data_IF_514221534882
#
_entry.id   IF_514221534882
#
_cell.length_a   1.000
_cell.length_b   1.000
_cell.length_c   1.000
_cell.angle_alpha   90.00
_cell.angle_beta   90.00
_cell.angle_gamma   90.00
#
_symmetry.space_group_name_H-M   'P 1'
#
loop_
_entity.id
_entity.type
_entity.pdbx_description
1 polymer ?
#
# COMPACT_ATOMS: atom_id res chain seq x y z
N UNK A 1 -10.48 3.76 -0.70
CA UNK A 1 -11.82 3.75 -0.37
C UNK A 1 -11.48 3.84 1.33
N UNK A 2 -11.13 4.09 2.16
CA UNK A 2 -11.75 4.00 3.63
C UNK A 2 -12.77 3.98 4.22
N UNK A 3 -13.43 2.88 4.49
CA UNK A 3 -14.92 2.43 4.48
C UNK A 3 -14.81 3.00 5.96
N UNK A 4 -14.22 3.74 7.05
CA UNK A 4 -14.24 4.03 8.38
C UNK A 4 -15.30 5.30 9.05
N UNK A 5 -15.66 6.12 8.25
CA UNK A 5 -16.95 6.29 8.69
C UNK A 5 -17.99 5.80 8.68
N UNK A 6 -18.38 4.91 7.49
CA UNK A 6 -19.84 4.14 7.34
C UNK A 6 -19.55 3.17 7.68
N UNK A 7 -18.38 2.27 8.54
CA UNK A 7 -18.39 1.80 9.41
C UNK A 7 -18.49 2.05 10.53
N UNK A 8 -18.45 2.91 11.14
CA UNK A 8 -18.06 3.48 12.66
C UNK A 8 -20.14 3.87 12.24
N UNK A 9 -20.47 4.68 11.31
CA UNK A 9 -22.26 4.91 11.21
C UNK A 9 -22.96 3.73 11.19
N UNK A 10 -22.28 2.52 10.48
CA UNK A 10 -23.04 1.00 10.63
C UNK A 10 -22.97 0.09 11.73
N UNK A 11 -21.76 0.53 12.71
CA UNK A 11 -21.99 0.18 14.36
C UNK A 11 -23.01 0.66 15.04
N UNK A 12 -22.64 2.06 15.01
CA UNK A 12 -23.66 3.19 15.80
C UNK A 12 -24.75 3.42 15.43
N UNK A 13 -25.12 2.57 14.53
CA UNK A 13 -26.77 2.27 14.02
C UNK A 13 -27.06 1.26 14.67
N UNK A 14 -26.38 0.28 14.75
CA UNK A 14 -26.11 -1.31 14.91
C UNK A 14 -26.68 -1.42 16.70
N UNK A 15 -25.75 -0.40 17.42
CA UNK A 15 -26.27 -0.47 19.10
C UNK A 15 -27.38 0.42 19.20
N UNK A 16 -27.59 1.35 18.17
CA UNK A 16 -28.77 2.06 18.45
C UNK A 16 -29.96 1.34 18.21
N UNK A 17 -29.84 0.33 17.68
CA UNK A 17 -31.18 -0.63 16.81
C UNK A 17 -31.56 -1.55 17.79
N UNK A 18 -30.47 -2.16 18.06
CA UNK A 18 -30.48 -2.93 19.41
C UNK A 18 -30.97 -2.31 20.62
N UNK A 19 -30.48 -1.34 21.24
CA UNK A 19 -31.34 -0.75 22.49
C UNK A 19 -32.44 -0.12 22.04
N UNK A 20 -33.12 0.21 21.38
CA UNK A 20 -34.20 0.47 20.83
C UNK A 20 -35.35 -0.68 20.99
N UNK A 21 -34.81 -1.60 20.04
CA UNK A 21 -35.90 -2.95 19.98
C UNK A 21 -35.74 -3.59 21.39
N UNK A 22 -34.84 -3.95 22.12
CA UNK A 22 -35.09 -4.07 23.55
C UNK A 22 -36.06 -2.85 24.53
N UNK A 23 -35.99 -2.08 24.21
CA UNK A 23 -36.75 -1.18 25.12
C UNK A 23 -38.11 -1.11 24.36
N UNK A 24 -38.27 -1.57 23.92
CA UNK A 24 -40.07 -1.85 23.33
C UNK A 24 -40.28 -3.11 23.85
N UNK A 25 -39.54 -3.76 23.35
CA UNK A 25 -39.50 -5.19 23.85
C UNK A 25 -40.30 -5.61 25.98
N UNK A 26 -39.62 -4.51 26.26
CA UNK A 26 -39.97 -4.49 27.85
C UNK A 26 -41.07 -3.22 27.96
N UNK A 27 -41.75 -2.86 27.07
CA UNK A 27 -42.64 -2.16 26.93
C UNK A 27 -42.37 -0.18 27.33
N UNK A 28 -41.06 -0.04 27.43
CA UNK A 28 -40.08 0.99 27.80
C UNK A 28 -40.51 1.94 26.47
N UNK A 29 -40.60 3.32 26.51
CA UNK A 29 -40.17 4.51 25.27
C UNK A 29 -38.91 4.24 24.82
N UNK A 30 -39.13 4.41 23.68
CA UNK A 30 -37.77 4.26 22.51
C UNK A 30 -36.72 5.60 22.83
N UNK A 31 -35.72 5.89 22.84
CA UNK A 31 -34.77 6.76 23.29
C UNK A 31 -35.03 7.93 22.32
N UNK A 32 -35.57 7.63 21.05
CA UNK A 32 -35.91 8.58 20.16
C UNK A 32 -37.03 8.36 19.34
N UNK A 33 -38.08 9.35 19.13
CA UNK A 33 -39.19 8.94 18.22
C UNK A 33 -39.15 8.30 17.07
N UNK A 34 -38.08 7.82 16.81
CA UNK A 34 -38.10 7.79 15.26
C UNK A 34 -38.53 5.74 15.11
N UNK A 35 -39.79 5.66 13.89
CA UNK A 35 -40.00 4.00 13.45
C UNK A 35 -38.87 3.11 13.58
N UNK A 36 -38.37 2.24 14.50
CA UNK A 36 -38.12 1.15 14.72
C UNK A 36 -37.65 0.30 13.24
N UNK A 37 -38.67 0.38 12.41
CA UNK A 37 -38.54 -0.31 11.28
C UNK A 37 -37.55 0.58 10.38
N UNK A 38 -37.86 1.41 9.89
CA UNK A 38 -36.74 2.83 9.68
C UNK A 38 -35.59 2.65 9.73
N UNK A 39 -34.93 3.10 10.69
CA UNK A 39 -33.91 2.47 11.52
C UNK A 39 -33.18 1.25 10.95
N UNK A 40 -33.80 0.70 11.64
CA UNK A 40 -33.38 -0.79 10.52
C UNK A 40 -33.24 -1.08 9.27
N UNK A 41 -34.05 -0.25 8.34
CA UNK A 41 -33.78 -0.46 6.94
C UNK A 41 -32.75 0.73 6.55
N UNK A 42 -32.55 1.60 7.54
CA UNK A 42 -31.25 2.07 7.07
C UNK A 42 -29.86 1.74 7.24
N UNK A 43 -30.14 1.03 8.37
CA UNK A 43 -28.50 -0.19 8.71
C UNK A 43 -28.51 -1.35 7.34
N UNK A 44 -30.07 -1.80 6.91
CA UNK A 44 -29.67 -2.80 6.04
C UNK A 44 -29.18 -1.76 4.98
N UNK A 45 -29.32 -0.71 4.42
CA UNK A 45 -29.07 -0.39 2.91
C UNK A 45 -27.39 0.33 3.33
N UNK A 46 -27.02 0.88 4.30
CA UNK A 46 -25.44 0.46 4.92
C UNK A 46 -24.56 -0.63 4.64
N UNK A 47 -25.66 -1.77 4.98
CA UNK A 47 -25.04 -3.34 4.96
C UNK A 47 -24.72 -3.62 3.45
N UNK A 48 -25.74 -3.29 2.92
CA UNK A 48 -25.09 -3.61 1.42
C UNK A 48 -24.48 -2.66 0.94
N UNK A 49 -24.51 -1.42 1.04
CA UNK A 49 -22.73 -0.96 0.38
C UNK A 49 -21.74 -1.28 1.25
N UNK A 50 -21.43 -1.58 1.98
CA UNK A 50 -20.34 -2.57 2.92
C UNK A 50 -19.98 -3.81 2.00
N UNK A 51 -20.95 -4.74 1.56
CA UNK A 51 -21.17 -5.81 1.06
C UNK A 51 -20.82 -5.71 -0.12
N UNK A 52 -21.23 -4.65 -1.25
CA UNK A 52 -20.59 -4.31 -2.47
C UNK A 52 -19.60 -3.97 -2.38
N UNK A 53 -19.35 -3.31 -2.23
CA UNK A 53 -17.53 -2.81 -1.63
C UNK A 53 -16.49 -4.05 -1.30
N UNK A 54 -17.01 -4.76 -0.35
CA UNK A 54 -15.83 -5.71 -0.10
C UNK A 54 -16.49 -7.00 -0.82
N UNK A 55 -17.09 -7.29 -2.28
CA UNK A 55 -17.19 -8.13 -3.29
C UNK A 55 -16.06 -7.19 -4.24
N UNK A 56 -16.90 -5.98 -4.52
CA UNK A 56 -15.94 -5.34 -5.51
C UNK A 56 -14.22 -5.51 -4.77
N UNK A 57 -13.89 -4.82 -4.29
CA UNK A 57 -12.45 -5.17 -3.78
C UNK A 57 -11.84 -6.75 -3.98
N UNK A 58 -12.65 -7.60 -3.85
CA UNK A 58 -12.64 -9.43 -3.61
C UNK A 58 -12.33 -9.36 -5.38
N UNK A 59 -13.17 -9.00 -6.09
CA UNK A 59 -12.83 -9.11 -7.98
C UNK A 59 -11.62 -8.27 -8.07
N UNK A 60 -11.64 -7.28 -8.13
CA UNK A 60 -10.46 -6.48 -8.27
C UNK A 60 -9.05 -7.26 -7.94
N UNK A 61 -8.82 -7.57 -6.66
CA UNK A 61 -7.69 -8.46 -6.61
C UNK A 61 -7.57 -10.13 -7.14
N UNK A 62 -8.72 -10.45 -7.84
CA UNK A 62 -8.53 -11.49 -8.64
C UNK A 62 -8.42 -11.38 -10.31
N UNK A 63 -9.05 -10.15 -10.51
CA UNK A 63 -8.53 -9.59 -11.87
C UNK A 63 -7.15 -9.10 -12.14
N UNK A 64 -6.57 -8.50 -10.85
CA UNK A 64 -5.31 -8.31 -11.07
C UNK A 64 -4.24 -9.04 -11.16
N UNK A 65 -4.48 -10.34 -9.88
CA UNK A 65 -3.76 -11.35 -10.19
C UNK A 65 -3.81 -12.25 -11.38
N UNK A 66 -4.65 -12.12 -12.47
CA UNK A 66 -4.91 -12.99 -13.43
C UNK A 66 -4.58 -12.05 -14.49
N UNK A 67 -4.20 -11.15 -14.63
CA UNK A 67 -3.63 -10.15 -16.05
C UNK A 67 -2.32 -11.00 -16.00
N UNK A 68 -2.12 -12.07 -17.06
CA UNK A 68 -0.74 -12.80 -17.51
C UNK A 68 0.38 -11.59 -17.50
N UNK A 69 1.48 -12.09 -16.80
CA UNK A 69 2.86 -11.59 -17.49
C UNK A 69 2.93 -11.95 -18.63
N UNK A 70 2.71 -10.50 -19.76
CA UNK A 70 3.21 -11.03 -21.08
C UNK A 70 5.47 -11.00 -21.05
N UNK A 71 5.30 -11.83 -21.54
CA UNK A 71 6.68 -12.18 -21.33
C UNK A 71 7.80 -11.35 -22.48
N UNK A 72 6.83 -10.89 -23.38
CA UNK A 72 7.43 -10.23 -24.46
C UNK A 72 7.74 -8.97 -24.17
N UNK A 73 7.22 -8.64 -23.24
CA UNK A 73 7.30 -6.98 -22.93
C UNK A 73 8.84 -6.86 -22.03
N UNK A 74 9.34 -8.34 -21.53
CA UNK A 74 10.29 -7.91 -20.75
C UNK A 74 11.70 -7.83 -21.42
N UNK A 75 11.37 -8.32 -23.13
CA UNK A 75 12.83 -7.93 -23.96
C UNK A 75 13.42 -6.85 -24.47
N UNK A 76 12.77 -5.43 -23.98
CA UNK A 76 12.60 -4.28 -24.40
C UNK A 76 13.36 -3.89 -23.39
N UNK A 77 13.89 -4.30 -22.23
CA UNK A 77 14.96 -3.63 -20.69
C UNK A 77 16.70 -3.87 -21.44
N UNK A 78 16.96 -2.61 -20.75
CA UNK A 78 18.26 -3.07 -20.62
C UNK A 78 19.15 -3.53 -18.80
N UNK A 79 20.22 -3.83 -18.73
CA UNK A 79 20.44 -4.42 -17.48
C UNK A 79 20.23 -2.79 -16.40
N UNK A 80 19.66 -3.14 -15.66
CA UNK A 80 19.38 -2.18 -14.45
C UNK A 80 17.82 -1.46 -14.79
N UNK A 81 17.60 -1.92 -15.72
CA UNK A 81 15.93 -1.07 -16.32
C UNK A 81 15.23 -1.93 -15.70
N UNK A 82 14.20 -1.29 -14.67
CA UNK A 82 12.69 -1.89 -14.74
C UNK A 82 11.31 -0.89 -14.68
N UNK A 83 10.04 -1.09 -15.29
CA UNK A 83 9.63 -0.58 -14.91
C UNK A 83 8.22 -1.64 -14.11
N UNK A 84 7.51 -0.40 -13.64
CA UNK A 84 6.31 -0.82 -12.44
C UNK A 84 5.17 0.39 -12.69
N UNK A 85 3.87 -0.50 -13.42
CA UNK A 85 2.58 0.54 -12.94
C UNK A 85 1.66 0.30 -11.77
N UNK A 86 1.66 0.81 -10.81
CA UNK A 86 1.10 1.07 -9.74
C UNK A 86 -0.05 0.98 -9.89
N UNK A 87 -1.00 0.35 -9.02
CA UNK A 87 -2.63 0.24 -9.50
C UNK A 87 -3.34 1.79 -8.68
N UNK A 88 -4.18 2.34 -9.14
CA UNK A 88 -4.83 3.22 -8.56
C UNK A 88 -5.05 3.45 -7.12
N UNK A 89 -5.32 1.94 -6.73
CA UNK A 89 -6.02 1.17 -5.61
C UNK A 89 -4.82 0.25 -5.11
N UNK A 90 -3.90 0.35 -4.03
CA UNK A 90 -3.37 -0.29 -3.33
C UNK A 90 -4.22 -1.76 -2.25
N UNK A 91 -4.24 -3.05 -2.76
CA UNK A 91 -5.18 -3.83 -2.42
C UNK A 91 -4.61 -4.79 -1.79
N UNK A 92 -4.81 -5.20 -0.56
CA UNK A 92 -3.77 -6.43 0.05
C UNK A 92 -3.61 -7.78 -0.58
N UNK A 93 -2.63 -8.32 -0.73
CA UNK A 93 -2.66 -9.95 -1.89
C UNK A 93 -2.69 -9.26 -2.85
N UNK A 94 -2.91 -8.24 -3.77
CA UNK A 94 -2.89 -8.37 -5.14
C UNK A 94 -1.11 -8.43 -5.64
N UNK A 95 -0.92 -9.57 -6.46
CA UNK A 95 -0.01 -9.38 -7.11
C UNK A 95 0.08 -8.73 -8.32
N UNK A 96 1.18 -7.94 -8.11
CA UNK A 96 1.67 -6.84 -9.52
C UNK A 96 3.32 -7.03 -10.01
N UNK A 97 3.47 -6.74 -11.29
CA UNK A 97 4.74 -7.11 -11.84
C UNK A 97 5.32 -6.12 -12.06
N UNK A 98 6.95 -6.01 -11.88
CA UNK A 98 7.65 -5.37 -12.38
C UNK A 98 8.13 -6.04 -13.40
N UNK A 99 8.59 -5.22 -14.22
CA UNK A 99 8.76 -5.48 -15.57
C UNK A 99 10.65 -4.72 -15.69
N UNK A 100 11.29 -6.20 -16.47
CA UNK A 100 12.80 -5.65 -16.59
C UNK A 100 13.58 -6.80 -17.32
N UNK A 101 14.37 -7.10 -17.09
CA UNK A 101 15.60 -8.20 -17.45
C UNK A 101 14.79 -9.81 -16.87
N UNK A 102 14.20 -9.25 -15.34
CA UNK A 102 13.57 -10.27 -15.20
C UNK A 102 12.66 -9.81 -14.16
N UNK A 103 11.33 -10.70 -14.59
CA UNK A 103 10.37 -10.67 -14.03
C UNK A 103 10.05 -10.81 -12.48
N UNK A 104 9.73 -9.62 -12.11
CA UNK A 104 10.07 -9.27 -10.31
C UNK A 104 8.29 -9.47 -10.09
N UNK A 105 7.81 -9.88 -9.08
CA UNK A 105 6.50 -9.62 -8.22
C UNK A 105 6.33 -9.17 -7.10
N UNK A 106 5.77 -8.20 -6.95
CA UNK A 106 4.97 -7.64 -5.85
C UNK A 106 3.92 -7.76 -4.91
N UNK A 107 3.63 -7.81 -3.44
CA UNK A 107 2.06 -8.26 -3.00
C UNK A 107 2.23 -7.31 -1.79
N UNK A 108 1.24 -6.23 -1.36
CA UNK A 108 0.92 -5.69 -0.03
C UNK A 108 0.53 -6.15 0.74
N UNK A 109 0.86 -6.99 1.76
CA UNK A 109 0.47 -7.52 2.87
C UNK A 109 0.30 -7.01 4.55
N UNK A 110 -1.04 -7.17 5.15
CA UNK A 110 -1.03 -6.89 6.51
C UNK A 110 -0.24 -8.48 7.54
N UNK A 111 0.24 -7.28 8.70
CA UNK A 111 1.16 -8.16 9.63
C UNK A 111 0.26 -9.44 9.89
N UNK A 112 -1.12 -9.29 10.11
CA UNK A 112 -2.35 -10.02 11.17
C UNK A 112 -3.96 -9.60 10.40
N UNK A 113 -4.55 -10.44 11.16
CA UNK A 113 -5.88 -10.53 11.18
C UNK A 113 -6.53 -9.07 11.48
N UNK A 114 -5.87 -8.53 12.54
CA UNK A 114 -6.39 -7.30 13.46
C UNK A 114 -6.01 -6.29 12.65
N UNK A 115 -5.27 -5.78 12.28
CA UNK A 115 -4.12 -4.80 11.15
C UNK A 115 -5.28 -5.05 9.80
N UNK A 116 -5.40 -5.94 9.37
CA UNK A 116 -5.77 -6.33 7.82
C UNK A 116 -7.89 -5.90 8.38
N UNK A 117 -8.14 -6.16 9.65
CA UNK A 117 -9.66 -5.39 10.37
C UNK A 117 -9.64 -4.06 9.91
N UNK A 118 -8.98 -3.69 10.86
CA UNK A 118 -8.01 -2.06 11.15
C UNK A 118 -8.39 -1.14 9.84
N UNK A 119 -7.45 -1.68 8.97
CA UNK A 119 -7.35 -1.11 7.85
C UNK A 119 -9.29 -1.20 6.94
N UNK A 120 -9.17 -2.18 7.12
CA UNK A 120 -10.82 -2.23 6.45
C UNK A 120 -11.69 -1.47 6.82
N UNK A 121 -11.60 -0.85 7.78
CA UNK A 121 -12.03 -0.09 8.77
C UNK A 121 -11.59 1.29 8.70
N UNK A 122 -10.77 1.81 7.25
CA UNK A 122 -9.84 2.69 7.52
C UNK A 122 -8.79 3.60 8.39
N UNK A 123 -8.62 2.51 9.55
CA UNK A 123 -7.95 2.64 10.80
C UNK A 123 -6.36 2.15 10.32
N UNK A 124 -4.84 2.81 10.46
CA UNK A 124 -4.03 2.36 9.54
C UNK A 124 -4.08 1.62 8.70
N UNK A 125 -3.88 2.09 7.58
CA UNK A 125 -4.02 1.27 6.18
C UNK A 125 -2.38 1.47 5.60
N UNK A 126 -1.46 1.04 6.78
CA UNK A 126 0.02 0.71 6.49
C UNK A 126 0.12 -0.07 5.92
N UNK A 127 0.40 -0.59 4.63
CA UNK A 127 1.00 -2.38 4.55
C UNK A 127 2.51 -2.40 4.27
N UNK A 128 2.75 -3.84 4.75
CA UNK A 128 3.95 -4.30 4.24
C UNK A 128 3.72 -4.81 3.05
N UNK A 129 5.34 -5.23 2.40
CA UNK A 129 5.67 -5.32 1.54
C UNK A 129 6.20 -6.92 1.03
N UNK A 130 5.82 -7.57 0.39
CA UNK A 130 6.66 -9.18 -0.17
C UNK A 130 7.13 -9.28 -1.59
N UNK A 131 7.94 -9.57 -2.13
CA UNK A 131 8.45 -9.36 -3.20
C UNK A 131 9.36 -10.62 -3.70
N UNK A 132 9.24 -10.90 -4.56
CA UNK A 132 9.70 -12.46 -4.98
C UNK A 132 10.24 -11.55 -6.89
N UNK A 133 11.90 -11.97 -6.62
CA UNK A 133 12.37 -12.27 -8.17
C UNK A 133 12.79 -14.05 -8.39
N UNK A 134 13.43 -14.29 -9.35
CA UNK A 134 13.50 -15.89 -9.38
C UNK A 134 14.47 -16.39 -8.47
N UNK A 135 15.63 -15.59 -7.73
CA UNK A 135 16.52 -15.85 -7.01
C UNK A 135 16.39 -15.41 -5.49
N UNK A 136 15.39 -14.57 -5.51
CA UNK A 136 15.44 -13.83 -3.96
C UNK A 136 14.20 -13.82 -3.93
N UNK A 137 13.82 -13.71 -2.28
CA UNK A 137 12.86 -12.66 -1.92
C UNK A 137 13.27 -12.23 -0.66
N UNK A 138 12.29 -11.02 -0.82
CA UNK A 138 12.30 -9.55 -0.39
C UNK A 138 11.17 -9.36 0.50
N UNK A 139 11.38 -9.34 2.39
CA UNK A 139 10.00 -8.71 2.78
C UNK A 139 10.01 -7.80 3.64
N UNK A 140 9.50 -6.48 3.62
CA UNK A 140 9.97 -5.47 4.44
C UNK A 140 8.31 -5.29 5.03
N UNK A 141 8.84 -5.51 6.28
CA UNK A 141 7.31 -5.81 7.47
C UNK A 141 7.57 -5.12 8.45
N UNK A 142 6.34 -3.98 8.41
CA UNK A 142 6.05 -3.37 9.34
C UNK A 142 6.97 -4.02 11.11
N UNK A 143 7.83 -3.05 11.58
CA UNK A 143 7.23 -2.99 12.92
C UNK A 143 6.53 -2.43 14.15
N UNK A 144 5.97 -1.58 13.79
CA UNK A 144 5.02 -1.58 14.84
C UNK A 144 3.77 -0.80 14.36
N UNK A 145 2.78 -1.80 14.19
CA UNK A 145 1.09 -0.93 13.71
C UNK A 145 0.62 0.41 14.47
N UNK A 146 1.01 0.64 15.01
CA UNK A 146 0.45 1.51 16.05
C UNK A 146 1.49 2.77 15.82
N UNK A 147 2.38 2.75 15.44
CA UNK A 147 3.57 3.62 15.60
C UNK A 147 2.79 5.03 14.59
N UNK A 148 2.64 6.40 14.85
CA UNK A 148 2.90 7.36 13.49
C UNK A 148 3.54 6.73 12.37
N UNK A 149 4.86 6.97 13.06
CA UNK A 149 6.05 6.70 11.76
C UNK A 149 5.99 5.50 11.63
N UNK A 150 6.40 5.67 10.05
CA UNK A 150 6.81 4.46 9.42
C UNK A 150 8.09 3.70 9.47
N UNK A 151 8.32 2.47 10.03
CA UNK A 151 9.38 1.64 10.51
C UNK A 151 9.48 -0.05 10.11
N UNK A 152 10.46 -0.08 9.30
CA UNK A 152 10.08 -1.33 9.17
C UNK A 152 11.21 -2.47 9.15
N UNK A 153 11.26 -3.51 9.29
CA UNK A 153 12.43 -4.69 8.96
C UNK A 153 12.38 -5.09 7.50
N UNK A 154 13.53 -4.80 6.91
CA UNK A 154 14.01 -6.15 6.07
C UNK A 154 14.56 -6.95 6.15
N UNK A 155 14.14 -8.28 4.93
CA UNK A 155 14.41 -9.65 4.92
C UNK A 155 14.76 -9.77 3.70
N UNK A 156 15.85 -10.61 3.48
CA UNK A 156 16.47 -10.94 2.38
C UNK A 156 16.57 -12.71 2.30
N UNK A 157 15.50 -13.41 1.88
CA UNK A 157 15.33 -14.34 1.59
C UNK A 157 15.06 -15.29 3.51
N UNK A 158 14.49 -14.52 4.28
CA UNK A 158 14.42 -14.61 4.94
C UNK A 158 15.26 -14.48 6.39
N UNK A 159 16.73 -13.76 5.68
CA UNK A 159 17.27 -13.43 6.54
C UNK A 159 17.04 -11.31 7.43
N UNK A 160 17.52 -11.39 8.21
CA UNK A 160 17.32 -9.54 8.15
C UNK A 160 18.51 -8.93 7.91
N UNK A 161 18.56 -8.11 7.02
CA UNK A 161 19.86 -7.11 6.69
C UNK A 161 19.37 -5.68 7.00
N UNK A 162 18.13 -5.00 7.02
CA UNK A 162 18.27 -3.85 7.44
C UNK A 162 16.73 -3.46 8.19
N UNK A 163 16.78 -2.19 8.12
CA UNK A 163 15.61 -1.40 8.02
C UNK A 163 14.96 -0.13 7.89
N UNK A 164 13.86 0.31 7.31
CA UNK A 164 13.25 1.22 6.97
C UNK A 164 12.55 2.39 7.23
N UNK A 165 13.07 3.13 7.87
CA UNK A 165 12.74 4.34 9.19
C UNK A 165 12.19 5.93 8.27
N UNK A 166 11.12 6.18 8.35
CA UNK A 166 10.29 7.40 7.73
C UNK A 166 11.45 8.82 8.95
N UNK A 167 11.95 9.65 8.05
CA UNK A 167 12.75 10.64 9.41
C UNK A 167 11.69 11.49 9.89
N UNK A 168 11.87 12.49 10.76
CA UNK A 168 11.30 13.16 11.60
C UNK A 168 11.25 14.28 10.37
N UNK A 169 9.99 15.18 10.33
CA UNK A 169 9.66 15.89 9.43
C UNK A 169 10.50 17.26 9.38
N UNK A 170 10.62 17.55 10.97
CA UNK A 170 11.95 18.97 11.29
C UNK A 170 13.17 18.62 10.52
N UNK A 171 13.47 17.37 10.92
CA UNK A 171 15.09 16.80 10.57
C UNK A 171 15.41 16.00 8.43
N UNK A 172 13.91 16.43 7.93
CA UNK A 172 13.56 16.41 6.92
C UNK A 172 13.55 17.39 6.00
N UNK A 173 13.57 19.00 6.96
CA UNK A 173 13.61 20.35 6.09
C UNK A 173 12.38 20.25 5.86
N UNK A 174 11.32 19.86 5.94
CA UNK A 174 10.07 20.02 5.63
C UNK A 174 9.61 20.00 3.51
N UNK A 175 10.47 20.13 3.28
CA UNK A 175 10.57 19.90 1.53
C UNK A 175 10.66 18.57 1.29
N UNK A 176 10.34 17.27 1.94
CA UNK A 176 10.87 16.38 1.28
C UNK A 176 9.06 15.16 1.75
N UNK A 177 8.54 14.87 0.18
CA UNK A 177 7.65 13.87 0.17
C UNK A 177 7.77 12.66 0.28
N UNK A 178 9.16 12.45 0.63
CA UNK A 178 9.32 10.65 0.92
C UNK A 178 10.89 11.20 1.77
N UNK A 179 10.92 11.25 2.76
CA UNK A 179 11.78 11.29 3.96
C UNK A 179 12.42 10.09 4.43
N UNK A 180 12.33 9.00 3.75
CA UNK A 180 13.18 7.82 4.47
C UNK A 180 14.64 7.71 4.84
N UNK A 181 15.33 6.94 5.49
CA UNK A 181 16.35 6.13 6.00
C UNK A 181 16.30 4.73 6.19
N UNK A 182 16.95 3.78 4.84
CA UNK A 182 17.64 2.98 4.76
C UNK A 182 19.04 2.22 5.67
N UNK A 183 18.65 1.46 6.71
CA UNK A 183 19.39 0.93 7.21
C UNK A 183 19.98 -0.35 6.60
N UNK A 184 21.11 -0.48 5.81
CA UNK A 184 21.23 -1.84 5.67
C UNK A 184 22.87 -2.56 6.11
N UNK A 185 23.11 -3.49 6.86
CA UNK A 185 23.65 -4.03 7.44
C UNK A 185 25.41 -3.12 8.10
N UNK A 186 24.69 -2.53 8.75
CA UNK A 186 24.88 -0.82 9.45
C UNK A 186 25.15 0.40 8.73
N UNK A 187 25.32 -0.03 7.25
CA UNK A 187 25.46 1.83 6.45
C UNK A 187 23.83 2.34 6.36
N UNK A 188 23.97 3.15 6.24
CA UNK A 188 22.77 4.39 6.03
C UNK A 188 22.77 4.94 4.61
N UNK A 189 21.45 4.66 4.35
CA UNK A 189 21.18 4.84 2.97
C UNK A 189 20.04 5.91 2.88
N UNK A 190 20.00 7.64 2.07
CA UNK A 190 19.09 8.13 2.17
C UNK A 190 18.41 7.79 0.76
N UNK A 191 16.50 7.78 1.17
CA UNK A 191 15.60 7.80 -0.04
C UNK A 191 15.16 9.14 0.00
N UNK A 192 15.08 9.75 -1.27
CA UNK A 192 14.56 11.19 -0.98
C UNK A 192 14.04 11.45 -2.77
N UNK A 193 12.55 12.15 -2.15
CA UNK A 193 11.76 12.79 -2.99
C UNK A 193 11.51 14.10 -2.60
N UNK A 194 12.08 14.88 -3.18
CA UNK A 194 11.93 16.79 -3.25
C UNK A 194 10.91 16.80 -3.54
N UNK A 195 9.95 17.93 -2.85
CA UNK A 195 8.73 18.40 -3.07
C UNK A 195 8.31 18.66 -4.61
N UNK A 196 7.19 18.43 -4.97
CA UNK A 196 6.96 18.34 -6.40
C UNK A 196 7.85 17.71 -7.07
N UNK A 197 8.75 17.01 -7.03
CA UNK A 197 9.70 16.04 -8.13
C UNK A 197 8.54 14.87 -8.08
N UNK A 198 9.23 14.59 -9.57
CA UNK A 198 8.49 13.24 -9.62
C UNK A 198 10.02 12.29 -9.61
N UNK A 199 10.75 12.22 -9.12
CA UNK A 199 11.77 11.97 -9.31
C UNK A 199 12.35 11.06 -7.16
N UNK A 200 12.36 10.38 -7.58
CA UNK A 200 13.14 9.20 -6.00
C UNK A 200 14.31 9.01 -6.44
N UNK A 201 15.37 9.17 -5.21
CA UNK A 201 16.86 8.72 -5.62
C UNK A 201 16.93 8.01 -4.07
N UNK A 202 17.77 7.35 -4.24
CA UNK A 202 18.32 6.41 -3.42
C UNK A 202 20.10 6.68 -2.99
N UNK A 203 20.96 7.40 -1.70
CA UNK A 203 22.29 7.64 -2.12
C UNK A 203 22.54 7.54 -1.01
N UNK A 204 24.01 7.31 -1.12
CA UNK A 204 24.81 6.92 0.21
C UNK A 204 25.64 8.60 -0.23
N UNK A 205 26.00 9.14 0.77
CA UNK A 205 26.42 10.21 0.24
C UNK A 205 26.51 10.77 -0.47
N UNK A 206 27.70 10.91 -1.58
CA UNK A 206 27.24 11.74 -2.68
C UNK A 206 27.35 10.87 -4.04
N UNK A 207 26.90 9.27 -4.11
CA UNK A 207 27.35 8.55 -4.76
C UNK A 207 25.10 8.21 -4.61
N UNK A 208 24.68 8.07 -6.26
CA UNK A 208 23.61 7.76 -6.35
C UNK A 208 23.37 6.05 -6.78
N UNK A 209 22.57 5.59 -5.64
CA UNK A 209 22.99 3.99 -6.34
C UNK A 209 21.35 3.36 -7.19
N UNK A 210 19.98 4.25 -7.35
CA UNK A 210 18.69 3.97 -7.33
C UNK A 210 18.11 5.26 -7.87
N UNK A 211 17.61 5.79 -9.37
CA UNK A 211 16.95 6.73 -9.32
C UNK A 211 15.57 5.76 -10.18
N UNK A 212 14.34 6.42 -9.76
CA UNK A 212 12.52 6.31 -10.45
C UNK A 212 12.12 7.64 -10.96
N UNK A 213 11.47 7.60 -11.88
CA UNK A 213 10.74 8.97 -12.24
C UNK A 213 9.09 8.13 -12.59
N UNK A 214 8.33 8.99 -12.18
CA UNK A 214 7.05 8.64 -12.15
C UNK A 214 6.52 9.52 -12.92
N UNK A 215 5.33 8.64 -13.77
CA UNK A 215 4.32 9.75 -14.54
C UNK A 215 3.41 11.19 -13.31
N UNK A 216 3.05 11.63 -14.34
CA UNK A 216 2.11 12.70 -13.81
C UNK A 216 1.18 12.32 -14.33
N UNK A 217 -0.31 12.39 -13.38
CA UNK A 217 -1.80 12.14 -14.31
C UNK A 217 -1.71 11.62 -15.52
N UNK A 218 -1.89 9.55 -14.64
CA UNK A 218 -2.44 9.18 -16.15
C UNK A 218 -3.30 8.66 -15.86
N UNK A 219 -4.16 8.95 -16.44
CA UNK A 219 -5.89 8.91 -16.81
C UNK A 219 -5.87 8.00 -17.76
N UNK A 220 -5.38 7.94 -18.93
CA UNK A 220 -4.74 6.74 -20.20
C UNK A 220 -4.68 5.62 -19.69
N UNK A 221 -5.00 4.40 -19.98
CA UNK A 221 -4.92 2.93 -20.01
C UNK A 221 -3.12 3.07 -20.42
N UNK A 222 -2.60 2.40 -20.09
CA UNK A 222 -0.30 2.43 -20.31
C UNK A 222 -0.83 1.31 -21.42
N UNK A 223 -0.04 2.36 -22.95
CA UNK A 223 -0.03 1.10 -23.81
C UNK A 223 0.75 -0.02 -23.38
N UNK A 224 1.36 -0.15 -22.76
CA UNK A 224 2.30 -1.41 -22.26
C UNK A 224 1.82 -2.38 -21.82
N UNK A 225 1.41 -1.72 -20.65
CA UNK A 225 0.54 -2.85 -20.14
C UNK A 225 -0.91 -2.98 -19.80
N UNK A 226 -1.47 -2.36 -20.54
CA UNK A 226 -2.82 -1.71 -20.79
C UNK A 226 -3.71 -1.94 -19.69
N UNK A 227 -2.95 -1.33 -18.52
CA UNK A 227 -3.63 -0.84 -17.10
C UNK A 227 -3.59 0.90 -17.00
N UNK A 228 -4.47 0.95 -15.75
CA UNK A 228 -4.51 2.34 -15.35
C UNK A 228 -3.80 2.66 -14.47
N UNK A 229 -2.81 3.70 -13.97
CA UNK A 229 -2.68 4.00 -12.14
C UNK A 229 -1.11 4.87 -12.84
N UNK A 230 -0.56 5.17 -11.98
CA UNK A 230 1.33 5.94 -12.08
C UNK A 230 1.87 4.99 -12.61
N UNK A 231 2.76 5.32 -13.73
CA UNK A 231 4.10 4.43 -13.72
C UNK A 231 4.83 5.10 -13.93
N UNK A 232 5.93 3.79 -13.81
CA UNK A 232 7.41 4.36 -12.46
C UNK A 232 8.24 3.42 -13.63
N UNK A 233 9.44 4.75 -13.96
CA UNK A 233 10.45 3.90 -14.60
C UNK A 233 11.55 4.18 -13.61
N UNK A 234 12.21 2.88 -13.83
CA UNK A 234 13.31 2.74 -12.37
C UNK A 234 14.68 2.14 -12.87
N UNK A 235 15.68 2.82 -12.57
CA UNK A 235 17.08 2.87 -12.72
C UNK A 235 17.87 2.27 -11.74
N UNK A 236 18.70 1.10 -11.76
CA UNK A 236 19.62 1.00 -10.66
C UNK A 236 21.06 1.32 -11.40
N UNK A 237 21.69 1.85 -10.41
CA UNK A 237 22.91 2.96 -10.87
C UNK A 237 24.18 1.97 -10.32
N UNK A 238 24.10 1.42 -9.19
CA UNK A 238 25.30 0.82 -8.73
C UNK A 238 24.47 -0.30 -8.25
N UNK A 239 25.87 -1.40 -8.22
CA UNK A 239 25.76 -2.79 -7.36
C UNK A 239 25.54 -3.00 -5.84
N UNK A 240 25.97 -1.96 -4.82
CA UNK A 240 26.59 -2.11 -3.59
C UNK A 240 25.59 -2.74 -2.76
N UNK A 241 24.01 -2.31 -3.50
CA UNK A 241 22.68 -3.01 -2.89
C UNK A 241 22.37 -4.15 -3.83
N UNK A 242 21.64 -5.32 -3.44
CA UNK A 242 20.95 -6.21 -4.07
C UNK A 242 19.81 -5.41 -4.86
N UNK A 243 19.51 -5.56 -6.00
CA UNK A 243 18.67 -4.56 -7.19
C UNK A 243 17.25 -4.88 -6.49
N UNK A 244 17.15 -6.30 -6.12
CA UNK A 244 15.66 -6.80 -5.15
C UNK A 244 15.57 -5.56 -4.03
N UNK A 245 16.52 -5.23 -3.10
CA UNK A 245 16.83 -4.45 -1.99
C UNK A 245 16.08 -3.03 -2.22
N UNK A 246 16.96 -2.21 -3.11
CA UNK A 246 16.27 -1.22 -3.35
C UNK A 246 15.09 -0.84 -3.92
N UNK A 247 14.83 -1.88 -5.58
CA UNK A 247 13.57 -1.76 -5.79
C UNK A 247 11.73 -1.91 -4.39
N UNK A 248 12.40 -3.19 -3.57
CA UNK A 248 11.44 -2.74 -2.60
C UNK A 248 11.45 -2.20 -1.65
N UNK A 249 12.32 -0.93 -1.30
CA UNK A 249 12.61 0.48 -0.43
C UNK A 249 11.66 1.19 -1.07
N UNK A 250 12.15 1.38 -2.75
CA UNK A 250 11.05 1.80 -2.99
C UNK A 250 10.02 2.25 -3.09
N UNK A 251 9.49 1.05 -3.86
CA UNK A 251 8.06 0.73 -3.91
C UNK A 251 7.39 0.78 -2.57
N UNK A 252 8.06 0.42 -0.98
CA UNK A 252 7.64 0.51 0.06
C UNK A 252 7.26 2.04 0.19
N UNK A 253 8.04 3.25 -0.24
CA UNK A 253 8.04 4.60 0.09
C UNK A 253 6.66 5.37 -0.49
N UNK A 254 6.45 4.00 -2.43
CA UNK A 254 5.74 4.60 -3.03
C UNK A 254 3.81 4.37 -2.28
N UNK A 255 4.35 2.88 -1.65
CA UNK A 255 2.87 2.30 -1.65
C UNK A 255 2.53 3.26 0.10
N UNK A 256 3.78 3.79 1.00
CA UNK A 256 2.93 4.74 2.08
C UNK A 256 2.63 5.86 1.56
N UNK A 257 3.38 6.06 0.54
CA UNK A 257 3.02 8.04 0.39
C UNK A 257 1.35 8.24 -0.24
N UNK A 258 1.17 6.56 -0.93
CA UNK A 258 -0.24 6.77 -2.04
C UNK A 258 -1.26 6.35 -0.88
N UNK A 259 -1.07 5.71 0.33
CA UNK A 259 -1.97 5.33 1.75
C UNK A 259 -1.49 6.50 2.72
N UNK A 260 -0.80 7.64 2.51
CA UNK A 260 -1.37 8.11 3.41
C UNK A 260 -2.49 9.37 3.42
#
# INVERSE_FOLDING_TARGET
MTMFREALIWILLLVFNLINTFLVLIGKIQLFKAPLWSTWLLWGIVTIIIISVLLFRKYLQKKESLTNINSDINKEFKEGEFFVQMPLYIIENQSNVIYGNETITYKPVFDNMLHKIMSTFGVQTKYSLHMNSRNNSVKVIRKNIAANRHQYTIYLNNEEVGTLEMKKFFKSGGKQQIPYTLNYKSELFDVSNPFFSNETRITSGNENLFTAKRSFLDISKSKRTKKHGEKHNIQILSTKLKKEILIAVYLQCIINKQTQ
#
